data_IF_183307390268
#
_entry.id   IF_183307390268
#
_cell.length_a   1.000
_cell.length_b   1.000
_cell.length_c   1.000
_cell.angle_alpha   90.00
_cell.angle_beta   90.00
_cell.angle_gamma   90.00
#
_symmetry.space_group_name_H-M   'P 1'
#
loop_
_entity.id
_entity.type
_entity.pdbx_description
1 polymer ?
#
# COMPACT_ATOMS: atom_id res chain seq x y z
N UNK A 1 -21.31 12.82 -17.77
CA UNK A 1 -20.07 12.07 -17.03
C UNK A 1 -19.66 12.44 -16.15
N UNK A 2 -18.67 13.60 -16.21
CA UNK A 2 -18.26 15.00 -15.31
C UNK A 2 -18.69 14.65 -14.29
N UNK A 3 -19.60 15.62 -13.51
CA UNK A 3 -20.76 15.18 -12.74
C UNK A 3 -21.15 14.63 -11.71
N UNK A 4 -21.07 12.87 -12.42
CA UNK A 4 -21.53 11.94 -11.77
C UNK A 4 -20.15 11.09 -11.42
N UNK A 5 -18.93 11.77 -11.58
CA UNK A 5 -17.27 11.29 -11.56
C UNK A 5 -17.02 12.30 -10.16
N UNK A 6 -17.70 13.51 -10.25
CA UNK A 6 -17.25 14.57 -9.39
C UNK A 6 -18.11 14.44 -8.06
N UNK A 7 -19.45 13.49 -7.92
CA UNK A 7 -19.99 13.89 -6.75
C UNK A 7 -19.76 12.22 -6.23
N UNK A 8 -18.92 11.10 -7.09
CA UNK A 8 -18.44 9.86 -6.40
C UNK A 8 -17.03 10.52 -5.51
N UNK A 9 -16.44 11.51 -6.32
CA UNK A 9 -15.04 11.90 -5.40
C UNK A 9 -15.30 12.72 -4.13
N UNK A 10 -16.56 13.74 -4.69
CA UNK A 10 -16.85 14.69 -3.41
C UNK A 10 -17.52 14.07 -2.15
N UNK A 11 -18.81 13.75 -2.75
CA UNK A 11 -19.67 13.20 -1.87
C UNK A 11 -19.99 11.60 -1.41
N UNK A 12 -19.60 10.28 -2.21
CA UNK A 12 -19.29 9.33 -2.14
C UNK A 12 -17.69 8.87 -1.49
N UNK A 13 -16.90 9.77 -1.20
CA UNK A 13 -15.83 9.47 -0.73
C UNK A 13 -14.91 8.04 -1.50
N UNK A 14 -15.59 7.98 -3.13
CA UNK A 14 -14.64 6.84 -3.64
C UNK A 14 -13.49 6.96 -3.59
N UNK A 15 -12.26 8.08 -3.84
CA UNK A 15 -10.91 8.22 -3.75
C UNK A 15 -10.51 7.56 -2.41
N UNK A 16 -10.79 7.94 -1.44
CA UNK A 16 -10.55 6.97 -0.36
C UNK A 16 -10.72 5.79 -0.59
N UNK A 17 -11.62 5.14 -0.68
CA UNK A 17 -12.05 3.77 -0.70
C UNK A 17 -10.99 2.68 -1.79
N UNK A 18 -10.58 3.76 -3.17
CA UNK A 18 -9.91 3.07 -4.01
C UNK A 18 -8.03 2.89 -3.35
N UNK A 19 -7.83 4.36 -2.73
CA UNK A 19 -6.36 4.42 -1.67
C UNK A 19 -6.46 3.34 -0.98
N UNK A 20 -7.60 2.69 -0.12
CA UNK A 20 -7.42 2.07 0.28
C UNK A 20 -7.12 0.50 -0.09
N UNK A 21 -7.58 0.16 -1.13
CA UNK A 21 -7.81 -0.75 -1.93
C UNK A 21 -6.48 -1.03 -2.53
N UNK A 22 -5.59 0.35 -2.65
CA UNK A 22 -4.63 0.52 -3.71
C UNK A 22 -3.42 0.21 -2.67
N UNK A 23 -3.21 0.43 -1.37
CA UNK A 23 -2.27 -0.06 -0.04
C UNK A 23 -2.66 -1.20 0.33
N UNK A 24 -3.67 -2.30 0.16
CA UNK A 24 -3.75 -3.48 0.36
C UNK A 24 -3.54 -4.25 -0.70
N UNK A 25 -3.54 -3.75 -2.11
CA UNK A 25 -3.01 -4.11 -3.30
C UNK A 25 -1.44 -4.39 -3.42
N UNK A 26 -0.43 -2.91 -2.66
CA UNK A 26 1.06 -2.68 -2.72
C UNK A 26 1.25 -3.88 -1.72
N UNK A 27 0.78 -3.94 -0.67
CA UNK A 27 1.31 -4.47 0.54
C UNK A 27 1.19 -6.06 0.24
N UNK A 28 -0.11 -6.79 -0.50
CA UNK A 28 -0.24 -8.37 -1.09
C UNK A 28 1.06 -8.12 -2.10
N UNK A 29 1.37 -7.51 -3.15
CA UNK A 29 2.71 -7.73 -4.34
C UNK A 29 3.92 -7.68 -3.23
N UNK A 30 4.08 -6.56 -2.23
CA UNK A 30 5.02 -7.15 -1.46
C UNK A 30 5.50 -8.18 -1.05
N UNK A 31 4.53 -8.95 -0.34
CA UNK A 31 4.42 -9.91 0.48
C UNK A 31 4.46 -10.79 -0.46
N UNK A 32 3.77 -10.89 -1.46
CA UNK A 32 4.22 -12.14 -2.65
C UNK A 32 5.33 -12.06 -2.88
N UNK A 33 5.98 -11.22 -3.96
CA UNK A 33 7.54 -11.14 -3.86
C UNK A 33 8.49 -11.50 -3.24
N UNK A 34 8.04 -11.35 -1.65
CA UNK A 34 9.17 -11.53 -1.15
C UNK A 34 9.62 -12.83 -0.24
N UNK A 35 8.50 -13.57 -0.13
CA UNK A 35 7.77 -14.89 -0.58
C UNK A 35 8.34 -15.79 -1.39
N UNK A 36 8.16 -15.00 -2.75
CA UNK A 36 8.80 -16.17 -3.30
C UNK A 36 10.86 -15.49 -3.47
N UNK A 37 10.93 -15.01 -3.48
CA UNK A 37 12.09 -14.87 -3.05
C UNK A 37 12.44 -15.59 -2.27
N UNK A 38 12.52 -16.24 -1.10
CA UNK A 38 12.06 -16.62 0.13
C UNK A 38 12.14 -18.56 -0.36
N UNK A 39 11.16 -18.38 -1.02
CA UNK A 39 11.44 -19.84 -1.74
C UNK A 39 11.76 -20.41 -2.80
N UNK A 40 12.73 -18.91 -3.59
CA UNK A 40 13.51 -19.41 -4.90
C UNK A 40 15.07 -19.62 -3.95
N UNK A 41 15.55 -18.85 -3.25
CA UNK A 41 16.96 -18.56 -2.45
C UNK A 41 17.01 -19.58 -1.48
N UNK A 42 17.08 -20.81 -1.15
CA UNK A 42 16.88 -22.07 -0.05
C UNK A 42 18.41 -21.73 -0.08
N UNK A 43 19.69 -20.90 -0.43
CA UNK A 43 21.11 -21.50 -0.28
C UNK A 43 21.53 -20.10 0.72
N UNK A 44 20.56 -19.29 1.14
CA UNK A 44 21.06 -18.20 2.01
C UNK A 44 20.72 -18.51 3.15
N UNK A 45 21.70 -17.81 3.91
CA UNK A 45 21.42 -17.86 5.15
C UNK A 45 20.08 -17.28 5.95
N UNK A 46 19.26 -17.14 6.50
CA UNK A 46 17.95 -16.83 7.28
C UNK A 46 17.78 -15.32 7.29
N UNK A 47 19.12 -15.06 7.98
CA UNK A 47 19.14 -13.69 8.19
C UNK A 47 19.63 -12.64 7.00
N UNK A 48 20.17 -13.30 5.91
CA UNK A 48 20.07 -12.36 4.39
C UNK A 48 19.11 -12.12 3.94
N UNK A 49 17.88 -13.37 3.94
CA UNK A 49 16.72 -13.95 3.43
C UNK A 49 15.86 -12.16 4.21
N UNK A 50 16.20 -12.33 5.50
CA UNK A 50 15.28 -11.55 6.26
C UNK A 50 15.39 -10.08 5.73
N UNK A 51 16.88 -9.99 5.61
CA UNK A 51 17.71 -8.35 5.22
C UNK A 51 16.83 -8.04 3.77
N UNK A 52 16.92 -9.09 2.84
CA UNK A 52 16.01 -8.60 1.35
C UNK A 52 14.77 -8.42 1.50
N UNK A 53 13.80 -8.89 2.61
CA UNK A 53 12.58 -8.68 2.65
C UNK A 53 11.88 -7.60 3.21
N UNK A 54 13.16 -7.25 4.41
CA UNK A 54 12.93 -5.82 4.63
C UNK A 54 13.51 -5.05 3.96
N UNK A 55 14.56 -5.47 2.94
CA UNK A 55 14.40 -4.26 2.08
C UNK A 55 13.54 -4.07 1.08
N UNK A 56 12.47 -4.81 0.64
CA UNK A 56 11.42 -4.72 -0.35
C UNK A 56 10.10 -4.31 0.69
N UNK A 57 9.93 -4.60 1.64
CA UNK A 57 8.53 -3.76 2.66
C UNK A 57 8.96 -2.80 3.09
N UNK A 58 10.23 -2.38 3.47
CA UNK A 58 10.44 -0.92 4.16
C UNK A 58 9.77 0.39 3.45
N UNK A 59 10.23 0.36 1.66
CA UNK A 59 9.59 1.47 0.87
C UNK A 59 7.86 1.43 1.00
N UNK A 60 7.50 0.07 0.67
CA UNK A 60 6.08 0.01 1.04
C UNK A 60 5.67 0.40 2.25
N UNK A 61 6.03 0.18 3.09
CA UNK A 61 4.99 0.54 4.60
C UNK A 61 5.39 1.93 4.55
N UNK A 62 6.93 2.75 4.04
CA UNK A 62 6.60 4.35 4.12
C UNK A 62 5.61 4.93 3.63
N UNK A 63 5.32 4.10 1.79
CA UNK A 63 4.17 4.73 0.88
C UNK A 63 3.19 4.19 1.84
N UNK A 64 2.91 3.48 1.87
CA UNK A 64 1.20 3.04 2.69
C UNK A 64 1.23 3.83 3.98
N UNK A 65 2.71 4.39 4.86
CA UNK A 65 2.32 5.48 6.09
C UNK A 65 1.77 6.56 4.91
N UNK A 66 2.41 7.14 3.78
CA UNK A 66 1.92 8.64 3.52
C UNK A 66 0.79 8.69 3.05
N UNK A 67 0.39 7.24 2.23
CA UNK A 67 -1.17 7.33 2.01
C UNK A 67 -1.60 7.76 2.87
N UNK A 68 -2.00 7.03 4.21
CA UNK A 68 -2.78 7.00 5.11
C UNK A 68 -2.52 8.38 5.89
N UNK A 69 -1.97 8.51 5.71
CA UNK A 69 -1.44 10.47 6.50
C UNK A 69 -2.49 11.10 5.58
N UNK A 70 -2.27 10.94 4.24
CA UNK A 70 -3.33 12.09 3.13
C UNK A 70 -4.52 11.57 3.28
N UNK A 71 -4.64 9.98 3.65
CA UNK A 71 -6.68 10.17 3.96
C UNK A 71 -6.66 10.47 4.89
N UNK A 72 -5.84 10.85 6.22
CA UNK A 72 -6.43 11.44 7.80
C UNK A 72 -6.63 12.85 7.72
N UNK A 73 -6.30 13.41 6.88
CA UNK A 73 -5.55 15.16 6.97
C UNK A 73 -7.01 15.36 5.77
N UNK A 74 -7.18 14.62 5.03
CA UNK A 74 -8.16 14.80 4.13
C UNK A 74 -9.42 15.01 5.13
N UNK A 75 -9.84 13.89 6.28
CA UNK A 75 -10.81 13.49 6.75
C UNK A 75 -10.96 15.23 7.63
N UNK A 76 -9.83 15.69 8.58
CA UNK A 76 -10.08 16.83 9.30
C UNK A 76 -10.31 17.79 8.56
N UNK A 77 -10.16 17.69 6.98
CA UNK A 77 -10.74 18.91 5.94
C UNK A 77 -11.83 18.99 5.63
N UNK A 78 -12.61 18.17 5.73
CA UNK A 78 -14.29 18.05 5.33
C UNK A 78 -15.08 17.84 6.27
N UNK A 79 -14.58 17.87 7.88
CA UNK A 79 -15.35 18.15 8.99
C UNK A 79 -15.41 19.79 9.49
#
# INVERSE_FOLDING_TARGET
>A
MLSWLDDQFNNKRLFRRLLVINCCALVWAATFWSFGYAYRDTSLPGFEIAAVITAIQAPITLLVGFCSKLYTVSIEKNN
#
